data_IF_676902722240
#
_entry.id   IF_676902722240
#
_cell.length_a   1.000
_cell.length_b   1.000
_cell.length_c   1.000
_cell.angle_alpha   90.00
_cell.angle_beta   90.00
_cell.angle_gamma   90.00
#
_symmetry.space_group_name_H-M   'P 1'
#
loop_
_entity.id
_entity.type
_entity.pdbx_description
1 polymer ?
#
# COMPACT_ATOMS: atom_id res chain seq x y z
N UNK A 1 -11.71 13.46 -6.76
CA UNK A 1 -10.39 13.15 -6.71
C UNK A 1 -9.45 13.50 -7.48
N UNK A 2 -8.15 14.03 -7.17
CA UNK A 2 -7.47 14.48 -8.04
C UNK A 2 -6.89 13.46 -8.65
N UNK A 3 -5.94 14.33 -10.11
CA UNK A 3 -5.44 13.22 -11.06
C UNK A 3 -4.34 12.77 -10.57
N UNK A 4 -3.67 13.23 -9.99
CA UNK A 4 -1.94 12.10 -9.31
C UNK A 4 -2.78 10.88 -8.53
N UNK A 5 -3.48 10.92 -7.41
CA UNK A 5 -4.28 9.97 -6.85
C UNK A 5 -4.44 9.07 -8.10
N UNK A 6 -5.46 9.38 -8.67
CA UNK A 6 -6.29 8.73 -9.88
C UNK A 6 -4.60 7.84 -10.32
N UNK A 7 -3.98 8.70 -11.00
CA UNK A 7 -2.91 7.51 -11.66
C UNK A 7 -2.26 6.64 -10.78
N UNK A 8 -1.79 7.55 -9.77
CA UNK A 8 -1.16 6.15 -8.28
C UNK A 8 -1.85 4.52 -7.65
N UNK A 9 -3.73 5.34 -8.23
CA UNK A 9 -4.24 3.96 -8.30
C UNK A 9 -4.28 2.91 -9.18
N UNK A 10 -4.67 3.54 -10.23
CA UNK A 10 -4.22 2.70 -11.58
C UNK A 10 -2.98 2.44 -12.00
N UNK A 11 -1.84 2.72 -11.30
CA UNK A 11 -0.72 2.59 -11.36
C UNK A 11 -0.35 0.96 -10.28
N UNK A 12 -0.78 0.85 -9.38
CA UNK A 12 -0.73 0.23 -8.56
C UNK A 12 -1.51 -0.48 -8.83
N UNK A 13 -2.88 -0.77 -8.94
CA UNK A 13 -3.56 -2.12 -9.60
C UNK A 13 -3.31 -2.68 -10.97
N UNK A 14 -2.34 -2.00 -12.06
CA UNK A 14 -1.88 -2.86 -12.81
C UNK A 14 -0.85 -3.71 -12.27
N UNK A 15 -0.01 -2.63 -11.61
CA UNK A 15 1.54 -3.86 -10.60
C UNK A 15 0.67 -4.70 -10.27
N UNK A 16 0.36 -4.72 -9.75
CA UNK A 16 -1.12 -5.80 -8.69
C UNK A 16 -1.50 -6.83 -9.49
N UNK A 17 -1.35 -6.99 -10.71
CA UNK A 17 -2.11 -7.53 -11.34
C UNK A 17 -0.91 -8.83 -12.26
N UNK A 18 0.48 -8.04 -12.11
CA UNK A 18 1.47 -8.46 -12.68
C UNK A 18 1.72 -9.59 -11.90
N UNK A 19 1.75 -9.02 -10.57
CA UNK A 19 2.14 -10.00 -9.42
C UNK A 19 1.31 -11.23 -9.08
N UNK A 20 -0.19 -11.00 -9.26
CA UNK A 20 -0.89 -11.66 -9.25
C UNK A 20 -1.15 -13.30 -9.96
N UNK A 21 -0.88 -12.76 -11.27
CA UNK A 21 -0.46 -13.86 -12.30
C UNK A 21 1.05 -15.12 -11.90
N UNK A 22 0.35 -16.15 -11.59
CA UNK A 22 1.29 -17.12 -11.06
C UNK A 22 2.78 -17.51 -12.33
N UNK A 23 4.09 -16.88 -11.83
CA UNK A 23 4.92 -16.88 -12.97
C UNK A 23 6.11 -17.34 -11.65
N UNK A 24 7.03 -17.23 -12.37
CA UNK A 24 8.60 -17.68 -11.67
C UNK A 24 9.15 -16.56 -11.24
N UNK A 25 8.74 -15.35 -12.11
CA UNK A 25 8.90 -14.02 -11.76
C UNK A 25 8.01 -13.12 -11.24
N UNK A 26 6.66 -13.47 -10.78
CA UNK A 26 6.10 -12.76 -10.02
C UNK A 26 6.10 -13.66 -8.30
N UNK A 27 6.65 -14.76 -8.20
CA UNK A 27 6.58 -15.14 -7.22
C UNK A 27 8.08 -14.56 -6.55
N UNK A 28 9.12 -14.58 -7.43
CA UNK A 28 10.22 -13.89 -6.61
C UNK A 28 10.15 -12.55 -6.56
N UNK A 29 9.39 -11.71 -7.33
CA UNK A 29 9.14 -10.18 -7.06
C UNK A 29 8.53 -10.33 -5.41
N UNK A 30 7.10 -11.10 -5.68
CA UNK A 30 6.48 -10.88 -4.52
C UNK A 30 7.60 -11.10 -2.98
N UNK A 31 8.30 -12.34 -3.41
CA UNK A 31 8.70 -12.65 -1.79
C UNK A 31 9.84 -11.61 -1.97
N UNK A 32 10.66 -10.36 -3.12
CA UNK A 32 11.31 -9.48 -2.65
C UNK A 32 10.41 -8.54 -1.61
N UNK A 33 9.82 -7.80 -2.04
CA UNK A 33 8.11 -7.32 -1.69
C UNK A 33 7.97 -7.67 -0.44
N UNK A 34 7.79 -8.82 -0.28
CA UNK A 34 7.43 -9.51 1.36
C UNK A 34 8.57 -9.05 2.33
N UNK A 35 9.76 -9.40 1.85
CA UNK A 35 10.68 -9.34 2.89
C UNK A 35 11.36 -7.67 3.18
N UNK A 36 10.63 -7.18 2.13
CA UNK A 36 10.93 -5.75 2.54
C UNK A 36 9.95 -5.28 3.50
N UNK A 37 8.68 -5.79 3.23
CA UNK A 37 7.74 -5.18 4.41
C UNK A 37 7.90 -6.06 5.55
N UNK A 38 8.48 -7.09 5.77
CA UNK A 38 8.74 -7.78 6.94
C UNK A 38 9.89 -6.85 7.68
N UNK A 39 11.50 -6.43 6.80
CA UNK A 39 12.35 -6.10 7.39
C UNK A 39 12.61 -4.51 7.43
N UNK A 40 11.91 -4.16 6.91
CA UNK A 40 11.92 -2.80 6.12
C UNK A 40 13.53 -1.93 5.58
N UNK A 41 13.91 -3.05 5.12
CA UNK A 41 14.77 -2.99 3.67
C UNK A 41 14.46 -3.06 2.27
N UNK A 42 15.09 -1.83 1.92
CA UNK A 42 14.54 -1.70 0.19
C UNK A 42 15.18 -3.09 -0.53
N UNK A 43 14.31 -3.18 -1.19
CA UNK A 43 14.93 -4.77 -2.33
C UNK A 43 15.57 -3.63 -3.85
N UNK A 44 16.52 -3.56 -4.24
CA UNK A 44 16.46 -2.79 -5.47
C UNK A 44 16.36 -3.35 -6.59
N UNK A 45 16.28 -4.86 -6.70
CA UNK A 45 15.45 -5.46 -7.79
C UNK A 45 14.14 -5.17 -7.92
N UNK A 46 13.68 -4.76 -6.50
CA UNK A 46 12.17 -4.74 -6.49
C UNK A 46 11.39 -3.16 -7.16
N UNK A 47 12.61 -2.05 -7.01
CA UNK A 47 12.33 -0.92 -7.10
C UNK A 47 13.09 -0.79 -8.76
N UNK A 48 13.86 -1.12 -9.03
CA UNK A 48 13.96 -1.09 -10.67
C UNK A 48 12.55 -1.82 -11.31
N UNK A 49 12.11 -2.76 -10.99
CA UNK A 49 11.06 -3.36 -11.39
C UNK A 49 9.95 -1.70 -11.25
N UNK A 50 9.89 -1.18 -9.98
CA UNK A 50 8.64 -0.43 -10.20
C UNK A 50 8.72 0.97 -10.34
N UNK A 51 10.21 1.27 -10.93
CA UNK A 51 10.93 2.49 -12.28
C UNK A 51 10.44 2.33 -13.37
N UNK A 52 10.35 0.88 -13.96
CA UNK A 52 10.11 0.47 -15.45
C UNK A 52 8.94 1.00 -15.24
N UNK A 53 7.62 0.68 -14.33
CA UNK A 53 6.45 0.50 -14.70
C UNK A 53 5.45 2.44 -14.41
N UNK A 54 6.36 3.10 -13.67
CA UNK A 54 6.03 3.98 -13.44
C UNK A 54 5.69 5.02 -14.41
N UNK A 55 4.98 6.10 -14.34
CA UNK A 55 4.31 6.85 -15.37
C UNK A 55 5.33 8.06 -14.96
N UNK A 56 5.99 8.67 -16.20
CA UNK A 56 6.95 9.76 -16.12
C UNK A 56 6.23 10.71 -15.31
N UNK A 57 4.81 10.94 -15.35
CA UNK A 57 4.05 12.47 -14.22
C UNK A 57 4.32 12.45 -12.83
N UNK A 58 4.79 10.97 -12.36
CA UNK A 58 4.54 10.99 -11.15
C UNK A 58 6.28 10.04 -10.47
N UNK A 59 7.00 10.00 -11.66
CA UNK A 59 8.03 9.49 -11.30
C UNK A 59 9.25 10.67 -10.60
N UNK A 60 10.45 9.86 -9.43
CA UNK A 60 11.31 10.54 -8.93
C UNK A 60 12.59 10.97 -10.05
N UNK A 61 13.40 11.70 -9.48
CA UNK A 61 14.66 11.73 -10.18
C UNK A 61 15.76 10.39 -9.85
N UNK A 62 17.04 10.38 -10.28
CA UNK A 62 18.15 9.69 -9.94
C UNK A 62 18.51 10.07 -8.25
N UNK A 63 18.18 11.07 -8.28
CA UNK A 63 18.82 11.94 -6.23
C UNK A 63 17.49 11.66 -5.42
N UNK A 64 15.99 11.85 -6.23
CA UNK A 64 15.19 11.38 -4.92
C UNK A 64 14.29 10.65 -5.72
N UNK A 65 13.44 9.45 -4.67
CA UNK A 65 12.38 8.72 -5.08
C UNK A 65 11.01 9.65 -4.65
N UNK A 66 10.56 9.76 -5.47
CA UNK A 66 8.84 10.69 -5.67
C UNK A 66 7.88 10.27 -4.55
N UNK A 67 7.28 10.98 -3.58
CA UNK A 67 6.46 10.38 -2.59
C UNK A 67 5.26 9.63 -3.23
N UNK A 68 5.16 9.84 -4.66
CA UNK A 68 4.10 8.49 -5.43
C UNK A 68 4.53 7.26 -5.30
N UNK A 69 5.87 7.20 -6.17
CA UNK A 69 6.66 5.98 -5.84
C UNK A 69 6.71 5.59 -4.54
N UNK A 70 6.83 5.88 -3.61
CA UNK A 70 6.90 5.63 -2.23
C UNK A 70 5.77 5.28 -1.85
N UNK A 71 4.58 5.81 -2.16
CA UNK A 71 3.49 5.10 -1.51
C UNK A 71 3.00 3.68 -2.50
N UNK A 72 3.42 3.83 -3.75
CA UNK A 72 3.34 2.28 -4.35
C UNK A 72 3.69 1.54 -3.85
N UNK A 73 5.31 1.57 -3.67
CA UNK A 73 6.02 0.59 -2.83
C UNK A 73 5.88 -0.18 -1.51
N UNK A 74 5.07 1.25 -1.01
CA UNK A 74 4.49 0.22 0.63
C UNK A 74 3.15 -0.51 -0.07
N UNK A 75 2.14 0.03 -0.31
CA UNK A 75 0.99 -0.92 -1.05
C UNK A 75 1.60 -2.35 -1.61
N UNK A 76 2.84 -1.76 -2.13
CA UNK A 76 3.12 -3.48 -3.48
C UNK A 76 3.77 -4.36 -1.89
N UNK A 77 4.74 -3.72 -1.11
CA UNK A 77 5.04 -4.42 -0.12
C UNK A 77 4.50 -5.60 0.62
N UNK A 78 2.93 -4.66 0.82
CA UNK A 78 1.69 -5.29 1.48
C UNK A 78 1.05 -6.00 1.48
N UNK A 79 0.82 -5.82 0.24
CA UNK A 79 0.10 -6.90 -0.73
C UNK A 79 0.88 -8.09 -0.86
N UNK A 80 2.24 -7.95 -1.34
CA UNK A 80 2.50 -8.95 -1.09
C UNK A 80 2.66 -10.06 0.27
N UNK A 81 2.43 -9.03 1.23
CA UNK A 81 3.23 -9.90 2.62
C UNK A 81 2.30 -10.15 3.26
N UNK A 82 0.74 -9.94 2.60
CA UNK A 82 -0.63 -10.19 3.42
C UNK A 82 -1.45 -11.21 2.55
N UNK A 83 -1.85 -10.47 1.37
CA UNK A 83 -2.70 -11.12 0.67
C UNK A 83 -2.38 -11.96 -0.53
N UNK A 84 -1.34 -11.28 -1.38
CA UNK A 84 -0.10 -12.64 -2.68
C UNK A 84 -1.28 -12.89 -3.36
N UNK A 85 -2.16 -12.87 -3.46
CA UNK A 85 -3.50 -13.27 -4.33
C UNK A 85 -4.52 -13.41 -4.09
N UNK A 86 -4.74 -11.77 -3.28
CA UNK A 86 -6.65 -11.54 -2.92
C UNK A 86 -6.70 -9.83 -2.69
N UNK A 87 -7.35 -9.92 -3.38
CA UNK A 87 -8.02 -8.20 -3.58
C UNK A 87 -9.74 -8.38 -3.23
N UNK A 88 -9.94 -6.70 -3.24
CA UNK A 88 -11.01 -6.92 -2.77
C UNK A 88 -11.56 -4.85 -3.24
N UNK A 89 -12.97 -4.89 -3.80
CA UNK A 89 -12.85 -3.45 -3.90
C UNK A 89 -12.70 -2.65 -2.38
N UNK A 90 -13.42 -2.94 -1.38
CA UNK A 90 -13.87 -1.91 -0.23
C UNK A 90 -12.14 -1.47 0.37
N UNK A 91 -12.47 -0.67 0.84
CA UNK A 91 -11.31 0.17 1.53
C UNK A 91 -10.50 -1.12 3.03
N UNK A 92 -9.35 -0.44 3.16
CA UNK A 92 -9.03 -1.63 4.28
C UNK A 92 -9.68 -0.38 5.66
N UNK A 93 -9.98 0.60 5.69
CA UNK A 93 -10.91 1.10 6.67
C UNK A 93 -12.01 -0.01 6.91
N UNK A 94 -12.51 0.06 5.48
CA UNK A 94 -13.91 -0.23 5.54
C UNK A 94 -14.12 -1.97 5.50
N UNK A 95 -13.07 -2.59 5.42
CA UNK A 95 -12.43 -3.96 5.89
C UNK A 95 -12.51 -4.23 7.53
N UNK A 96 -12.35 -3.06 7.92
CA UNK A 96 -12.19 -3.09 9.36
C UNK A 96 -13.15 -2.97 10.17
N UNK A 97 -14.60 -2.01 9.68
CA UNK A 97 -15.45 -1.65 10.17
C UNK A 97 -16.30 -2.85 10.02
N UNK A 98 -16.45 -3.92 8.65
CA UNK A 98 -17.33 -5.38 8.30
C UNK A 98 -16.81 -6.18 9.80
N UNK A 99 -15.51 -6.36 9.91
CA UNK A 99 -15.34 -7.33 10.63
C UNK A 99 -15.13 -6.55 11.99
N UNK A 100 -15.33 -5.65 12.51
CA UNK A 100 -15.97 -5.40 13.80
C UNK A 100 -14.37 -4.87 14.56
N UNK A 101 -13.60 -4.35 14.15
CA UNK A 101 -12.27 -4.59 15.17
C UNK A 101 -12.62 -2.86 15.17
N UNK A 102 -11.41 -3.22 16.57
CA UNK A 102 -11.08 -2.00 17.06
C UNK A 102 -10.29 -0.98 16.48
N UNK A 103 -10.22 0.00 17.13
CA UNK A 103 -9.24 1.10 15.99
C UNK A 103 -7.91 1.41 16.84
N UNK A 104 -7.37 0.60 17.42
CA UNK A 104 -5.96 0.60 18.40
C UNK A 104 -4.87 1.15 16.60
N UNK A 105 -4.83 0.00 15.79
CA UNK A 105 -4.02 0.22 15.25
C UNK A 105 -4.69 0.89 13.76
N UNK A 106 -5.65 1.84 13.61
CA UNK A 106 -5.92 2.93 12.49
C UNK A 106 -4.85 3.88 13.58
N UNK A 107 -5.29 3.81 15.02
CA UNK A 107 -4.81 5.35 15.25
C UNK A 107 -3.18 5.21 15.28
N UNK A 108 -2.50 4.43 15.79
CA UNK A 108 -0.91 3.80 15.18
C UNK A 108 -0.55 4.29 13.87
N UNK A 109 -1.39 4.00 13.14
CA UNK A 109 -1.28 4.36 11.54
C UNK A 109 -1.12 5.90 11.63
N UNK A 110 -2.14 6.41 12.04
CA UNK A 110 -2.94 8.11 11.72
C UNK A 110 -1.87 8.61 12.68
N UNK A 111 -1.39 7.96 14.25
CA UNK A 111 -0.27 9.00 14.41
C UNK A 111 1.57 8.92 14.08
N UNK A 112 1.52 8.08 13.27
CA UNK A 112 2.82 8.26 11.88
C UNK A 112 3.05 9.43 11.58
N UNK A 113 4.35 9.58 11.81
CA UNK A 113 5.31 10.62 11.21
C UNK A 113 5.48 10.48 9.57
N UNK A 114 5.83 9.66 9.02
CA UNK A 114 5.50 9.22 7.37
C UNK A 114 5.39 7.83 7.55
N UNK A 115 6.11 7.62 5.98
CA UNK A 115 5.26 5.88 5.66
C UNK A 115 6.05 4.74 5.98
N UNK A 116 7.79 5.15 6.71
CA UNK A 116 8.21 4.22 7.57
C UNK A 116 8.16 4.17 8.68
N UNK A 117 7.83 5.03 9.17
CA UNK A 117 6.86 5.03 10.73
C UNK A 117 5.52 4.05 10.63
N UNK A 118 5.14 4.02 9.37
CA UNK A 118 3.81 3.36 9.19
C UNK A 118 3.65 1.83 9.26
N UNK A 119 4.99 1.78 8.41
CA UNK A 119 5.39 0.07 7.98
C UNK A 119 4.64 -0.86 8.95
N UNK A 120 5.65 -0.81 10.16
CA UNK A 120 5.04 -1.88 10.84
C UNK A 120 3.51 -1.73 11.91
N UNK A 121 3.15 -0.42 12.17
CA UNK A 121 1.21 -0.80 12.21
C UNK A 121 0.27 -1.21 10.97
N UNK A 122 0.97 -0.45 9.93
CA UNK A 122 0.56 -1.19 8.88
C UNK A 122 0.21 -2.73 8.22
N UNK A 123 1.11 -3.18 8.27
CA UNK A 123 1.24 -4.71 8.02
C UNK A 123 0.73 -5.16 9.50
N UNK A 124 0.76 -5.00 10.06
CA UNK A 124 -0.15 -5.66 11.57
C UNK A 124 -1.49 -5.70 11.43
N UNK A 125 -1.87 -4.71 10.63
CA UNK A 125 -3.58 -4.48 10.83
C UNK A 125 -3.68 -4.96 9.38
N UNK A 126 -2.95 -4.92 8.56
CA UNK A 126 -3.04 -6.09 7.09
C UNK A 126 -3.28 -7.41 7.36
N UNK A 127 -1.69 -7.87 8.10
CA UNK A 127 -2.25 -9.31 8.46
C UNK A 127 -3.82 -9.54 9.61
N UNK A 128 -4.13 -9.10 10.09
CA UNK A 128 -5.25 -9.17 11.34
C UNK A 128 -6.17 -9.13 9.77
N UNK A 129 -6.48 -8.40 9.36
CA UNK A 129 -7.75 -8.28 8.32
C UNK A 129 -7.90 -9.58 7.59
N UNK A 130 -6.89 -10.10 6.82
CA UNK A 130 -6.70 -11.08 6.10
C UNK A 130 -6.74 -12.50 6.91
N UNK A 131 -6.20 -12.49 7.95
CA UNK A 131 -5.96 -13.66 9.14
C UNK A 131 -7.87 -13.88 9.22
N UNK A 132 -8.78 -12.74 9.15
CA UNK A 132 -10.15 -12.84 9.57
C UNK A 132 -10.96 -12.90 8.19
N UNK A 133 -10.12 -13.35 7.38
CA UNK A 133 -10.92 -13.74 6.03
C UNK A 133 -11.30 -13.02 5.30
N UNK A 134 -10.89 -10.96 5.04
CA UNK A 134 -11.62 -10.45 4.33
C UNK A 134 -10.35 -9.78 3.40
N UNK A 135 -10.32 -9.10 2.25
CA UNK A 135 -9.51 -8.41 1.68
C UNK A 135 -9.94 -7.16 1.51
N UNK A 136 -8.78 -6.28 0.83
CA UNK A 136 -9.43 -4.60 0.71
C UNK A 136 -8.40 -4.39 -0.75
N UNK A 137 -8.85 -3.17 -0.99
CA UNK A 137 -8.11 -2.65 -1.89
C UNK A 137 -6.97 -1.87 -1.73
N UNK A 138 -5.87 -2.68 -2.14
CA UNK A 138 -4.37 -2.29 -1.61
C UNK A 138 -4.05 -1.10 -2.93
N UNK A 139 -4.63 -0.89 -4.05
CA UNK A 139 -4.66 0.33 -4.96
C UNK A 139 -5.12 1.35 -4.29
N UNK A 140 -6.28 1.33 -3.68
CA UNK A 140 -7.07 2.56 -3.30
C UNK A 140 -5.79 3.10 -1.82
N UNK A 141 -5.32 2.00 -1.07
CA UNK A 141 -4.02 2.36 -0.18
C UNK A 141 -3.59 3.23 -0.70
N UNK A 142 -2.75 2.87 -2.02
CA UNK A 142 -1.39 3.11 -2.43
C UNK A 142 -1.96 4.87 -2.60
N UNK A 143 -3.02 4.86 -3.01
CA UNK A 143 -3.70 6.61 -3.28
C UNK A 143 -3.90 7.25 -1.94
N UNK A 144 -4.23 6.76 -0.89
CA UNK A 144 -4.14 7.44 0.73
C UNK A 144 -2.90 7.28 1.18
N UNK A 145 -2.02 6.33 1.01
CA UNK A 145 -0.62 6.61 1.15
C UNK A 145 0.22 7.53 0.69
N UNK A 146 -0.30 8.22 -0.98
CA UNK A 146 0.16 9.45 -1.14
C UNK A 146 -0.02 10.25 -0.89
N UNK A 147 -1.87 10.70 -0.70
CA UNK A 147 -1.88 11.75 0.12
C UNK A 147 -1.83 11.87 1.44
N UNK A 148 -1.63 10.57 2.20
CA UNK A 148 -0.87 10.79 3.36
C UNK A 148 0.10 11.86 3.49
N UNK A 149 1.08 11.61 2.55
CA UNK A 149 2.06 12.34 2.49
C UNK A 149 2.07 13.71 2.23
N UNK A 150 0.95 14.21 1.40
CA UNK A 150 0.51 15.33 1.13
C UNK A 150 -0.06 16.62 2.49
N UNK A 151 -1.33 16.02 2.53
CA UNK A 151 -2.02 16.52 3.33
C UNK A 151 -2.90 15.12 4.26
N UNK A 152 -1.92 15.18 5.38
CA UNK A 152 -2.07 13.77 6.37
C UNK A 152 -3.66 13.67 6.84
N UNK A 153 -4.06 15.13 7.33
CA UNK A 153 -5.23 15.62 7.76
C UNK A 153 -6.81 15.18 6.86
N UNK A 154 -6.43 15.17 5.59
CA UNK A 154 -7.02 15.03 5.15
C UNK A 154 -7.34 13.70 5.03
N UNK A 155 -6.27 12.57 4.66
CA UNK A 155 -6.53 10.98 5.10
C UNK A 155 -7.45 10.86 5.98
N UNK A 156 -6.93 11.49 7.29
CA UNK A 156 -7.42 11.24 8.83
C UNK A 156 -8.33 11.16 8.90
N UNK A 157 -9.11 12.27 8.09
CA UNK A 157 -10.80 13.03 8.21
C UNK A 157 -11.60 11.82 7.21
N UNK A 158 -10.81 11.33 6.47
CA UNK A 158 -11.72 10.30 5.35
C UNK A 158 -11.35 8.46 5.90
N UNK A 159 -10.31 8.12 6.80
CA UNK A 159 -10.09 6.93 7.32
C UNK A 159 -11.30 7.22 8.69
N UNK A 160 -11.67 8.21 9.19
CA UNK A 160 -12.56 8.32 10.52
C UNK A 160 -13.84 7.85 9.96
N UNK A 161 -14.11 8.99 9.01
CA UNK A 161 -14.97 8.72 8.09
C UNK A 161 -15.68 7.26 7.82
N UNK A 162 -14.87 6.66 7.02
CA UNK A 162 -15.24 5.75 6.83
C UNK A 162 -15.38 4.33 8.03
N UNK A 163 -14.37 4.77 8.98
CA UNK A 163 -14.41 3.48 10.34
C UNK A 163 -15.82 3.59 10.80
N UNK A 164 -17.00 5.07 11.12
CA UNK A 164 -17.75 4.91 11.98
C UNK A 164 -18.96 4.09 11.43
#
# INVERSE_FOLDING_TARGET
MNKTTETVIQTTNEMIQNLFIETSWSRNMRSLLCNSMVTGEDSPEAWGWIFSMIPKEISGTDEQVSIEEKAIYLALCLYAATAGDRTADCTMVEAMKYLDMDRIQLTQIELSENLDDMRIPLYMLGQRIVSKGRAFNYAKLAGDLYLFQMDKMKVIRKWEREFI
#
